data_IF_766233078460
#
_entry.id   IF_766233078460
#
_cell.length_a   1.000
_cell.length_b   1.000
_cell.length_c   1.000
_cell.angle_alpha   90.00
_cell.angle_beta   90.00
_cell.angle_gamma   90.00
#
_symmetry.space_group_name_H-M   'P 1'
#
loop_
_entity.id
_entity.type
_entity.pdbx_description
1 polymer ?
#
# COMPACT_ATOMS: atom_id res chain seq x y z
N UNK A 1 -2.00 8.21 19.05
CA UNK A 1 -1.73 9.35 17.69
C UNK A 1 -1.31 10.86 17.54
N UNK A 2 -1.56 11.52 18.62
CA UNK A 2 -0.86 12.74 18.00
C UNK A 2 0.38 12.96 18.34
N UNK A 3 0.91 11.67 19.60
CA UNK A 3 2.86 12.19 19.27
C UNK A 3 2.97 11.68 17.63
N UNK A 4 2.99 10.48 17.69
CA UNK A 4 3.24 9.97 15.90
C UNK A 4 2.90 10.85 14.61
N UNK A 5 1.81 10.99 14.77
CA UNK A 5 1.20 12.56 13.94
C UNK A 5 2.30 14.11 13.69
N UNK A 6 2.15 14.41 14.83
CA UNK A 6 3.68 15.09 15.11
C UNK A 6 4.75 14.94 14.70
N UNK A 7 5.53 13.72 14.74
CA UNK A 7 6.67 13.09 14.85
C UNK A 7 6.61 12.88 13.02
N UNK A 8 5.65 11.93 12.75
CA UNK A 8 5.45 11.96 11.70
C UNK A 8 5.59 13.17 10.75
N UNK A 9 4.75 14.20 10.80
CA UNK A 9 4.64 15.66 10.18
C UNK A 9 5.89 16.22 10.40
N UNK A 10 6.85 16.18 11.31
CA UNK A 10 7.83 17.04 11.25
C UNK A 10 8.72 16.50 10.54
N UNK A 11 9.01 15.19 10.46
CA UNK A 11 9.90 14.01 9.84
C UNK A 11 9.78 14.90 8.09
N UNK A 12 8.63 14.21 8.02
CA UNK A 12 8.19 14.72 6.67
C UNK A 12 8.11 15.99 5.59
N UNK A 13 7.48 16.79 6.36
CA UNK A 13 8.24 18.21 6.10
C UNK A 13 9.51 18.81 6.12
N UNK A 14 10.22 17.90 6.35
CA UNK A 14 12.03 18.52 6.79
C UNK A 14 12.38 17.94 5.66
N UNK A 15 12.13 16.45 5.30
CA UNK A 15 12.50 15.58 4.49
C UNK A 15 11.97 14.85 3.45
N UNK A 16 10.92 15.50 3.38
CA UNK A 16 9.89 14.54 1.54
C UNK A 16 9.25 16.27 1.39
N UNK A 17 9.75 16.86 1.39
CA UNK A 17 9.11 18.21 1.12
C UNK A 17 8.73 17.55 -0.72
N UNK A 18 7.86 18.53 -1.56
CA UNK A 18 7.46 18.25 -2.81
C UNK A 18 8.61 18.15 -3.80
N UNK A 19 9.67 19.31 -3.82
CA UNK A 19 11.09 19.26 -4.04
C UNK A 19 11.85 18.25 -3.76
N UNK A 20 12.05 17.90 -2.48
CA UNK A 20 13.14 16.60 -2.22
C UNK A 20 12.49 15.76 -2.60
N UNK A 21 10.99 15.20 -2.85
CA UNK A 21 10.84 14.17 -3.53
C UNK A 21 10.92 13.97 -4.97
N UNK A 22 10.73 15.12 -5.66
CA UNK A 22 11.26 15.43 -7.07
C UNK A 22 12.69 14.92 -7.40
N UNK A 23 13.44 15.36 -6.43
CA UNK A 23 14.93 15.27 -6.99
C UNK A 23 15.14 13.78 -6.42
N UNK A 24 14.49 12.84 -5.36
CA UNK A 24 14.63 11.51 -5.37
C UNK A 24 14.52 10.65 -6.23
N UNK A 25 12.88 11.35 -7.51
CA UNK A 25 12.41 10.73 -8.11
C UNK A 25 13.95 10.58 -9.51
N UNK A 26 14.04 12.15 -9.65
CA UNK A 26 14.66 12.60 -10.93
C UNK A 26 16.28 12.12 -10.85
N UNK A 27 16.83 12.15 -9.49
CA UNK A 27 18.24 12.03 -9.56
C UNK A 27 18.87 11.33 -9.26
N UNK A 28 18.07 10.32 -8.46
CA UNK A 28 18.49 8.73 -7.83
C UNK A 28 17.51 7.78 -7.46
N UNK A 29 16.98 7.08 -8.22
CA UNK A 29 15.73 6.31 -7.91
C UNK A 29 16.09 5.29 -6.83
N UNK A 30 17.20 5.27 -6.77
CA UNK A 30 17.77 4.35 -5.08
C UNK A 30 17.54 4.88 -3.55
N UNK A 31 17.13 6.24 -3.64
CA UNK A 31 17.06 7.24 -2.72
C UNK A 31 16.09 7.21 -1.71
N UNK A 32 15.03 6.43 -1.91
CA UNK A 32 13.61 6.43 -1.29
C UNK A 32 13.89 5.26 -0.26
N UNK A 33 15.08 3.76 -0.44
CA UNK A 33 15.74 3.10 0.56
C UNK A 33 16.30 3.68 1.58
N UNK A 34 17.21 5.01 1.39
CA UNK A 34 17.37 5.92 2.35
C UNK A 34 16.67 5.98 3.77
N UNK A 35 15.09 6.63 3.16
CA UNK A 35 14.30 6.79 4.11
C UNK A 35 13.72 5.56 5.11
N UNK A 36 14.05 3.90 4.41
CA UNK A 36 13.76 3.25 5.08
C UNK A 36 14.16 2.90 6.43
N UNK A 37 15.71 3.28 6.68
CA UNK A 37 16.52 2.92 7.82
C UNK A 37 16.02 4.07 9.14
N UNK A 38 15.68 5.17 8.37
CA UNK A 38 15.35 6.81 9.10
C UNK A 38 13.79 5.87 9.42
N UNK A 39 12.89 5.35 9.24
CA UNK A 39 11.53 5.04 9.37
C UNK A 39 11.99 3.50 10.50
N UNK A 40 13.01 2.82 10.12
CA UNK A 40 13.21 2.07 11.31
C UNK A 40 13.57 2.52 13.07
N UNK A 41 14.38 3.67 12.83
CA UNK A 41 14.82 4.50 13.41
C UNK A 41 14.18 5.38 14.31
N UNK A 42 13.12 5.94 14.22
CA UNK A 42 12.14 6.85 14.36
C UNK A 42 10.94 5.10 14.95
N UNK A 43 10.90 3.92 14.28
CA UNK A 43 10.14 3.12 15.52
C UNK A 43 8.48 2.58 14.49
N UNK A 44 8.49 3.53 12.65
CA UNK A 44 7.89 3.70 12.19
C UNK A 44 7.14 1.95 11.76
N UNK A 45 8.32 1.39 11.58
CA UNK A 45 8.37 0.11 11.08
C UNK A 45 7.93 -1.24 12.19
N UNK A 46 8.50 -0.58 13.30
CA UNK A 46 7.60 -1.48 14.55
C UNK A 46 6.16 -1.21 14.68
N UNK A 47 5.57 -0.14 14.96
CA UNK A 47 4.16 -0.15 14.23
C UNK A 47 3.24 -0.95 14.90
N UNK A 48 3.07 -2.17 13.44
CA UNK A 48 2.18 -3.30 13.37
C UNK A 48 2.83 -4.58 14.24
N UNK A 49 3.80 -4.74 15.07
CA UNK A 49 4.26 -5.95 15.60
C UNK A 49 3.88 -5.49 16.78
N UNK A 50 3.39 -6.59 17.34
CA UNK A 50 3.65 -6.56 19.05
C UNK A 50 5.12 -6.43 19.84
N UNK A 51 5.46 -6.20 21.06
CA UNK A 51 6.23 -5.82 21.28
C UNK A 51 7.34 -7.16 21.83
N UNK A 52 7.07 -8.44 21.63
CA UNK A 52 7.35 -9.65 21.87
C UNK A 52 8.77 -9.44 20.75
N UNK A 53 8.16 -9.11 19.72
CA UNK A 53 9.30 -9.10 18.50
C UNK A 53 10.02 -7.88 18.14
N UNK A 54 9.96 -7.11 19.18
CA UNK A 54 10.61 -5.56 18.90
C UNK A 54 10.12 -4.55 18.16
N UNK A 55 8.55 -4.77 18.44
CA UNK A 55 7.48 -4.01 17.84
C UNK A 55 6.55 -3.03 19.06
N UNK A 56 5.82 -1.69 18.58
CA UNK A 56 4.96 -1.02 19.65
C UNK A 56 3.81 -1.40 19.75
N UNK A 57 3.82 -2.87 20.10
CA UNK A 57 2.25 -3.21 20.53
C UNK A 57 1.01 -3.60 19.08
N UNK A 58 1.32 -3.12 18.08
CA UNK A 58 0.38 -3.78 17.21
C UNK A 58 -0.46 -2.47 16.89
N UNK A 59 -0.74 -1.41 17.21
CA UNK A 59 -1.88 -0.41 17.53
C UNK A 59 -2.24 0.20 16.45
N UNK A 60 -3.80 -0.64 15.65
CA UNK A 60 -3.64 0.01 14.22
C UNK A 60 -4.34 1.47 13.80
N UNK A 61 -4.87 2.29 14.82
CA UNK A 61 -5.30 3.67 14.99
C UNK A 61 -3.82 4.23 14.78
N UNK A 62 -2.46 3.64 14.89
CA UNK A 62 -1.06 4.24 15.18
C UNK A 62 -0.84 4.62 13.77
N UNK A 63 -0.39 2.82 13.50
CA UNK A 63 -0.38 2.66 11.77
C UNK A 63 -1.21 3.87 11.26
N UNK A 64 -2.58 3.72 11.11
CA UNK A 64 -3.29 4.45 10.20
C UNK A 64 -3.19 5.94 10.39
N UNK A 65 -2.82 6.69 11.50
CA UNK A 65 -2.14 7.74 11.30
C UNK A 65 -1.04 7.86 10.74
N UNK A 66 -0.11 7.05 10.49
CA UNK A 66 1.12 7.36 9.81
C UNK A 66 1.13 7.33 8.53
N UNK A 67 -0.32 6.18 7.94
CA UNK A 67 -0.53 6.32 6.62
C UNK A 67 -1.61 7.52 6.04
N UNK A 68 -1.64 8.05 6.86
CA UNK A 68 -2.60 9.74 6.86
C UNK A 68 -1.09 10.12 6.35
N UNK A 69 -0.21 10.51 7.17
CA UNK A 69 0.81 11.24 6.96
C UNK A 69 1.48 10.59 5.66
N UNK A 70 2.08 9.47 5.55
CA UNK A 70 2.23 9.41 4.20
C UNK A 70 1.72 9.68 3.44
N UNK A 71 0.11 9.73 2.77
CA UNK A 71 -0.58 9.84 2.08
C UNK A 71 -0.01 11.40 1.58
N UNK A 72 -0.91 12.36 2.48
CA UNK A 72 0.03 13.86 2.60
C UNK A 72 1.42 14.31 2.02
N UNK A 73 2.21 13.44 2.34
CA UNK A 73 3.84 13.78 1.72
C UNK A 73 4.55 13.27 0.67
N UNK A 74 3.24 11.92 -0.26
CA UNK A 74 3.26 11.46 -1.31
C UNK A 74 4.69 10.17 -1.03
N UNK A 75 4.71 9.86 -0.13
CA UNK A 75 6.13 9.09 -0.07
C UNK A 75 6.35 7.85 -0.96
N UNK A 76 7.34 7.24 -0.80
CA UNK A 76 7.67 6.53 -1.74
C UNK A 76 8.27 5.18 -1.66
N UNK A 77 8.28 5.08 -0.13
CA UNK A 77 8.58 3.41 0.61
C UNK A 77 7.96 2.60 0.56
N UNK A 78 7.46 1.49 -0.05
CA UNK A 78 6.45 0.32 -0.15
C UNK A 78 6.20 -0.11 1.30
N UNK A 79 6.08 0.38 2.62
CA UNK A 79 5.44 0.60 3.92
C UNK A 79 4.92 -0.74 3.75
N UNK A 80 3.36 -0.87 2.88
CA UNK A 80 2.30 -2.14 3.18
C UNK A 80 2.57 -3.22 2.66
N UNK A 81 4.12 -3.39 1.39
CA UNK A 81 4.27 -4.59 0.96
C UNK A 81 5.71 -5.39 1.56
N UNK A 82 6.50 -4.75 2.16
CA UNK A 82 7.97 -4.48 2.65
C UNK A 82 7.80 -4.49 4.18
N UNK A 83 6.90 -4.50 4.95
CA UNK A 83 6.49 -3.94 6.11
C UNK A 83 5.09 -4.88 6.38
N UNK A 84 4.55 -3.97 6.17
CA UNK A 84 2.80 -4.62 7.01
C UNK A 84 2.49 -6.10 6.55
N UNK A 85 2.59 -6.39 4.68
CA UNK A 85 2.02 -7.86 4.36
C UNK A 85 2.83 -8.70 4.78
N UNK A 86 3.99 -8.64 4.59
CA UNK A 86 5.01 -9.53 4.52
C UNK A 86 5.66 -9.93 6.13
N UNK A 87 5.44 -8.90 6.76
CA UNK A 87 5.40 -9.33 8.79
C UNK A 87 4.45 -9.69 8.76
N UNK A 88 2.96 -9.05 8.55
CA UNK A 88 1.65 -9.95 8.85
C UNK A 88 1.57 -11.49 8.39
N UNK A 89 1.83 -11.63 7.17
CA UNK A 89 2.53 -13.37 6.42
C UNK A 89 3.35 -13.71 7.48
N UNK A 90 4.36 -13.80 8.17
CA UNK A 90 5.58 -13.92 8.85
C UNK A 90 4.47 -14.44 10.45
N UNK A 91 3.79 -13.56 10.90
CA UNK A 91 3.79 -13.22 12.09
C UNK A 91 2.34 -14.07 12.15
N UNK A 92 1.01 -14.12 11.34
CA UNK A 92 -0.33 -14.90 11.34
C UNK A 92 0.42 -16.49 10.98
N UNK A 93 0.97 -16.88 10.03
CA UNK A 93 1.43 -17.95 9.95
C UNK A 93 2.33 -19.24 10.93
N UNK A 94 2.81 -18.08 11.94
CA UNK A 94 3.73 -18.61 13.08
C UNK A 94 4.95 -19.54 12.06
N UNK A 95 5.78 -18.92 11.10
CA UNK A 95 6.99 -19.74 10.77
C UNK A 95 8.01 -19.68 11.50
N UNK A 96 8.85 -20.63 11.16
CA UNK A 96 10.31 -20.80 11.85
C UNK A 96 10.49 -20.15 11.80
N UNK A 97 11.37 -19.30 12.52
CA UNK A 97 12.41 -18.18 12.35
C UNK A 97 11.37 -17.02 12.82
N UNK A 98 10.47 -16.94 13.25
CA UNK A 98 9.46 -15.71 13.19
C UNK A 98 9.51 -14.80 13.71
N UNK A 99 10.53 -14.87 14.59
CA UNK A 99 10.79 -13.81 15.54
C UNK A 99 12.19 -13.34 14.79
N UNK A 100 13.13 -13.85 14.57
CA UNK A 100 14.66 -13.05 13.55
C UNK A 100 14.11 -12.32 12.47
N UNK A 101 13.03 -13.08 11.72
CA UNK A 101 12.85 -12.31 10.39
C UNK A 101 12.30 -11.35 11.28
N UNK A 102 11.04 -10.85 11.92
CA UNK A 102 10.16 -9.62 12.33
C UNK A 102 11.33 -8.70 13.00
N UNK A 103 12.19 -9.42 13.20
CA UNK A 103 13.49 -8.11 14.07
C UNK A 103 14.10 -7.34 12.69
N UNK A 104 14.23 -8.52 11.68
CA UNK A 104 15.35 -7.82 10.46
C UNK A 104 14.06 -6.72 9.43
N UNK A 105 13.00 -7.02 10.03
CA UNK A 105 11.93 -6.47 9.09
C UNK A 105 11.89 -5.04 9.96
N UNK A 106 12.04 -4.98 11.19
CA UNK A 106 11.73 -4.00 12.43
C UNK A 106 12.26 -2.78 12.79
N UNK A 107 13.93 -3.46 11.94
CA UNK A 107 15.11 -2.71 12.02
C UNK A 107 15.25 -2.16 11.07
N UNK A 108 14.80 -2.83 10.12
CA UNK A 108 15.22 -2.23 8.70
C UNK A 108 16.76 -2.72 7.82
N UNK A 109 16.68 -4.19 8.65
CA UNK A 109 18.28 -4.43 8.35
C UNK A 109 17.91 -5.02 6.45
N UNK A 110 17.26 -5.26 6.73
CA UNK A 110 16.68 -6.36 5.55
C UNK A 110 15.55 -6.10 4.97
N UNK A 111 15.16 -5.65 3.67
CA UNK A 111 14.32 -6.01 3.09
C UNK A 111 13.29 -7.99 2.64
N UNK A 112 12.66 -7.88 3.10
CA UNK A 112 11.68 -9.02 2.79
C UNK A 112 10.67 -8.52 1.93
N UNK A 113 10.25 -9.46 1.04
CA UNK A 113 8.88 -9.40 0.14
C UNK A 113 7.50 -10.37 0.14
N UNK A 114 6.47 -10.34 -0.09
CA UNK A 114 5.68 -11.16 -0.54
C UNK A 114 5.31 -11.28 -1.80
N UNK A 115 5.58 -12.30 -2.57
CA UNK A 115 5.38 -12.23 -3.79
C UNK A 115 3.47 -12.37 -4.52
N UNK A 116 3.04 -11.20 -4.40
CA UNK A 116 1.52 -11.13 -4.49
C UNK A 116 1.71 -9.47 -5.63
N UNK A 117 0.61 -9.62 -6.39
CA UNK A 117 -0.22 -8.36 -7.26
C UNK A 117 -1.15 -8.05 -6.61
N UNK A 118 -0.91 -6.69 -6.00
CA UNK A 118 -2.36 -5.97 -5.34
C UNK A 118 -3.17 -5.17 -6.54
N UNK A 119 -3.01 -5.53 -7.58
CA UNK A 119 -4.04 -5.21 -8.80
C UNK A 119 -5.01 -5.98 -9.29
N UNK A 120 -4.89 -7.27 -8.94
CA UNK A 120 -5.52 -8.41 -9.48
C UNK A 120 -6.39 -9.36 -8.43
N UNK A 121 -7.49 -10.02 -8.39
CA UNK A 121 -8.11 -10.72 -7.37
C UNK A 121 -6.76 -11.97 -6.67
N UNK A 122 -5.93 -11.72 -5.53
CA UNK A 122 -5.12 -12.38 -4.98
C UNK A 122 -5.29 -13.94 -5.50
N UNK A 123 -6.28 -14.39 -4.82
CA UNK A 123 -6.44 -15.67 -5.24
C UNK A 123 -6.30 -16.12 -6.21
N UNK A 124 -6.62 -16.00 -7.25
CA UNK A 124 -6.19 -16.23 -8.71
C UNK A 124 -4.71 -16.17 -9.02
N UNK A 125 -3.98 -15.16 -8.95
CA UNK A 125 -3.12 -15.25 -8.36
C UNK A 125 -1.81 -16.77 -8.22
N UNK A 126 -2.03 -16.59 -7.13
CA UNK A 126 -1.47 -17.42 -6.46
C UNK A 126 -2.14 -19.19 -6.58
N UNK A 127 -2.72 -19.28 -7.15
CA UNK A 127 -3.64 -20.23 -7.61
C UNK A 127 -3.03 -20.69 -8.75
N UNK A 128 -3.21 -19.83 -10.07
CA UNK A 128 -3.18 -19.89 -11.52
C UNK A 128 -1.85 -19.85 -12.06
N UNK A 129 -0.75 -19.06 -12.01
CA UNK A 129 0.06 -18.18 -12.11
C UNK A 129 1.51 -18.60 -11.95
N UNK A 130 1.38 -19.41 -10.82
CA UNK A 130 2.96 -20.22 -10.53
C UNK A 130 2.85 -22.23 -11.06
N UNK A 131 3.32 -23.02 -11.34
CA UNK A 131 3.40 -23.84 -11.74
C UNK A 131 4.83 -24.72 -11.01
N UNK A 132 4.36 -25.32 -10.09
CA UNK A 132 5.45 -25.90 -9.54
C UNK A 132 5.59 -28.05 -10.07
N UNK A 133 7.02 -28.13 -10.73
CA UNK A 133 7.06 -29.47 -10.32
C UNK A 133 7.95 -30.14 -9.27
N UNK A 134 7.23 -31.07 -8.78
CA UNK A 134 8.20 -31.57 -7.36
C UNK A 134 8.94 -32.70 -7.83
N UNK A 135 10.54 -32.91 -7.43
CA UNK A 135 10.92 -34.00 -7.63
C UNK A 135 10.81 -34.56 -6.18
N UNK A 136 11.49 -35.78 -5.67
CA UNK A 136 11.86 -36.55 -4.71
C UNK A 136 12.62 -35.50 -3.16
N UNK A 137 13.86 -34.65 -3.94
CA UNK A 137 14.68 -33.68 -3.16
C UNK A 137 14.34 -31.95 -3.59
N UNK A 138 14.32 -31.70 -4.47
CA UNK A 138 13.80 -30.21 -4.92
C UNK A 138 12.44 -30.24 -5.91
N UNK A 139 11.41 -28.64 -5.89
CA UNK A 139 10.99 -28.19 -6.95
C UNK A 139 11.43 -27.40 -8.28
N UNK A 140 10.83 -27.60 -8.80
CA UNK A 140 11.47 -26.44 -9.71
C UNK A 140 9.96 -25.39 -10.23
N UNK A 141 10.30 -24.44 -10.14
CA UNK A 141 9.08 -23.22 -10.38
C UNK A 141 9.45 -22.60 -11.78
N UNK A 142 8.09 -22.45 -12.33
CA UNK A 142 8.04 -22.32 -13.27
C UNK A 142 6.61 -20.71 -13.40
N UNK A 143 6.66 -19.57 -14.33
CA UNK A 143 5.69 -18.67 -14.88
C UNK A 143 5.84 -17.17 -14.50
N UNK A 144 4.89 -16.43 -14.36
CA UNK A 144 5.70 -15.14 -14.23
C UNK A 144 4.35 -14.50 -13.11
N UNK A 145 4.91 -12.95 -12.73
CA UNK A 145 3.49 -11.96 -11.95
C UNK A 145 3.77 -11.19 -12.44
N UNK A 146 3.16 -10.03 -12.48
CA UNK A 146 3.32 -8.89 -12.85
C UNK A 146 2.61 -7.71 -11.57
N UNK A 147 2.94 -6.82 -11.76
CA UNK A 147 2.94 -5.49 -10.91
C UNK A 147 2.54 -6.07 -9.55
N UNK A 148 3.86 -6.64 -8.96
CA UNK A 148 4.75 -6.51 -7.76
C UNK A 148 5.27 -5.14 -7.27
N UNK A 149 4.92 -4.90 -5.96
CA UNK A 149 5.59 -3.75 -5.25
C UNK A 149 6.74 -3.99 -4.59
N UNK A 150 7.46 -3.69 -4.21
CA UNK A 150 8.79 -3.00 -3.05
C UNK A 150 9.50 -4.29 -3.18
N UNK A 151 10.09 -4.67 -4.75
CA UNK A 151 10.85 -5.89 -5.48
C UNK A 151 12.35 -4.99 -6.28
N UNK A 152 12.31 -3.81 -6.23
CA UNK A 152 13.37 -3.16 -6.89
C UNK A 152 14.67 -3.99 -6.16
N UNK A 153 14.50 -4.36 -5.18
CA UNK A 153 15.44 -4.48 -4.41
C UNK A 153 14.90 -5.36 -3.44
N UNK A 154 15.41 -6.38 -2.95
CA UNK A 154 15.10 -7.03 -1.60
C UNK A 154 16.67 -8.19 -1.34
N UNK A 155 16.19 -8.77 -0.18
CA UNK A 155 16.81 -9.36 0.26
C UNK A 155 16.80 -11.16 -0.08
N UNK A 156 15.03 -11.04 0.34
CA UNK A 156 14.42 -12.24 0.26
C UNK A 156 13.38 -11.83 0.07
N UNK A 157 12.48 -12.98 -0.86
CA UNK A 157 11.07 -13.09 -1.14
C UNK A 157 10.56 -14.00 -0.76
N UNK A 158 9.11 -14.74 -0.18
CA UNK A 158 8.79 -14.94 -0.09
C UNK A 158 7.48 -15.60 -1.15
N UNK A 159 7.53 -16.62 -1.47
CA UNK A 159 6.60 -17.37 -2.56
C UNK A 159 5.87 -18.07 -1.84
N UNK A 160 4.50 -17.54 -2.44
CA UNK A 160 3.07 -18.90 -2.32
C UNK A 160 3.17 -19.57 -3.67
N UNK A 161 2.94 -21.01 -3.15
CA UNK A 161 2.83 -21.76 -4.50
C UNK A 161 2.16 -22.76 -4.16
N UNK A 162 0.91 -23.14 -5.03
CA UNK A 162 0.13 -24.02 -5.10
C UNK A 162 0.10 -25.31 -5.32
N UNK A 163 -0.25 -26.36 -4.49
CA UNK A 163 0.11 -27.93 -4.83
C UNK A 163 -0.87 -28.67 -4.32
N UNK A 164 -1.78 -29.37 -5.08
CA UNK A 164 -2.53 -30.36 -4.27
C UNK A 164 -3.13 -29.96 -2.89
N UNK A 165 -3.87 -29.50 -3.38
CA UNK A 165 -4.91 -28.00 -2.46
C UNK A 165 -4.26 -27.59 -0.95
N UNK A 166 -3.05 -27.61 -1.08
CA UNK A 166 -1.90 -26.93 0.37
C UNK A 166 -1.57 -25.81 -0.77
N UNK A 167 -1.17 -24.76 0.52
CA UNK A 167 0.03 -23.57 0.23
C UNK A 167 1.34 -24.02 0.26
N UNK A 168 2.01 -23.98 -0.19
CA UNK A 168 3.76 -24.07 0.26
C UNK A 168 4.27 -22.63 0.12
N UNK A 169 4.96 -22.11 1.05
CA UNK A 169 5.36 -20.99 1.54
C UNK A 169 7.15 -21.15 1.27
N UNK A 170 7.64 -20.54 0.10
CA UNK A 170 9.02 -20.94 -0.10
C UNK A 170 9.85 -19.37 0.09
N UNK A 171 11.01 -19.25 1.03
CA UNK A 171 11.95 -18.55 1.22
C UNK A 171 13.16 -17.65 0.61
N UNK A 172 13.38 -17.14 -0.34
CA UNK A 172 14.34 -17.43 -1.57
C UNK A 172 15.09 -16.18 -1.55
N UNK A 173 16.24 -16.23 -1.64
CA UNK A 173 17.42 -15.31 -1.56
C UNK A 173 17.36 -14.39 -2.61
N UNK A 174 17.16 -12.96 -2.70
CA UNK A 174 17.15 -12.13 -4.29
C UNK A 174 17.92 -12.64 -4.87
N UNK A 175 19.14 -12.57 -5.07
CA UNK A 175 20.64 -12.93 -5.84
C UNK A 175 20.28 -15.45 -6.64
N UNK A 176 18.73 -15.54 -6.33
CA UNK A 176 18.96 -17.03 -7.09
C UNK A 176 18.70 -17.18 -8.44
N UNK A 177 19.53 -18.09 -9.12
CA UNK A 177 19.08 -18.02 -10.60
C UNK A 177 18.10 -18.50 -10.66
N UNK A 178 17.58 -18.38 -11.84
CA UNK A 178 16.11 -18.27 -12.51
C UNK A 178 14.97 -17.51 -12.47
N UNK A 179 15.50 -16.30 -11.18
CA UNK A 179 14.75 -15.09 -11.20
C UNK A 179 15.04 -14.11 -12.13
N UNK A 180 13.86 -13.83 -12.59
CA UNK A 180 14.22 -12.63 -13.62
C UNK A 180 13.16 -11.63 -13.34
N UNK A 181 14.11 -10.52 -12.93
CA UNK A 181 13.10 -9.08 -12.86
C UNK A 181 12.91 -7.98 -13.54
N UNK A 182 12.05 -7.36 -14.10
CA UNK A 182 11.68 -6.02 -14.93
C UNK A 182 11.24 -5.36 -13.66
N UNK A 183 11.99 -4.26 -14.08
CA UNK A 183 11.49 -3.08 -13.18
C UNK A 183 10.80 -1.80 -13.56
N UNK A 184 9.69 -1.36 -13.33
CA UNK A 184 9.15 -0.09 -13.94
C UNK A 184 8.47 0.87 -12.28
N UNK A 185 7.95 2.11 -13.05
CA UNK A 185 7.13 2.84 -12.32
C UNK A 185 6.06 2.82 -13.02
N UNK A 186 4.93 3.00 -11.68
CA UNK A 186 3.69 3.58 -11.77
C UNK A 186 3.34 4.92 -12.04
N UNK A 187 2.28 5.55 -12.39
CA UNK A 187 1.57 6.91 -12.66
C UNK A 187 1.52 7.34 -11.63
N UNK A 188 2.52 7.31 -9.86
CA UNK A 188 2.52 7.98 -8.74
C UNK A 188 4.17 7.85 -8.45
N UNK A 189 5.06 7.49 -9.34
CA UNK A 189 6.40 7.14 -9.31
C UNK A 189 6.68 6.19 -8.14
N UNK A 190 5.56 4.69 -7.09
CA UNK A 190 5.69 3.67 -7.28
C UNK A 190 6.88 3.17 -7.75
N UNK A 191 7.27 2.58 -7.18
CA UNK A 191 8.45 1.36 -8.04
C UNK A 191 7.79 0.01 -8.19
N UNK A 192 7.92 -0.69 -9.33
CA UNK A 192 7.16 -2.01 -9.14
C UNK A 192 7.87 -2.66 -10.57
N UNK A 193 7.37 -4.15 -10.36
CA UNK A 193 8.27 -5.10 -11.57
C UNK A 193 7.55 -6.30 -11.86
N UNK A 194 7.56 -7.24 -12.66
CA UNK A 194 7.41 -8.22 -13.10
C UNK A 194 8.16 -8.86 -12.73
N UNK A 195 7.74 -10.13 -12.40
CA UNK A 195 8.46 -11.02 -12.48
C UNK A 195 8.52 -12.69 -13.14
N UNK A 196 9.38 -12.74 -13.60
CA UNK A 196 9.52 -14.68 -14.41
C UNK A 196 10.64 -15.44 -13.67
N UNK A 197 9.81 -16.85 -13.65
CA UNK A 197 10.41 -17.85 -13.02
C UNK A 197 10.59 -18.67 -14.17
N UNK A 198 11.87 -19.11 -14.51
CA UNK A 198 12.38 -19.87 -15.45
C UNK A 198 13.39 -20.78 -14.83
N UNK A 199 12.84 -21.93 -14.44
CA UNK A 199 13.09 -23.02 -14.19
C UNK A 199 13.53 -23.19 -12.69
N UNK A 200 13.15 -21.92 -11.91
CA UNK A 200 13.95 -21.75 -10.60
C UNK A 200 13.78 -23.30 -9.58
N UNK A 201 14.98 -23.69 -9.47
CA UNK A 201 15.10 -24.21 -8.12
C UNK A 201 14.40 -24.01 -6.82
N UNK A 202 13.77 -24.71 -6.53
CA UNK A 202 13.21 -25.11 -4.60
C UNK A 202 13.70 -25.63 -4.22
N UNK A 203 14.75 -25.27 -3.10
CA UNK A 203 15.06 -26.56 -2.18
C UNK A 203 14.62 -26.75 -0.60
N UNK A 204 13.98 -27.80 -0.46
CA UNK A 204 13.45 -28.28 1.02
C UNK A 204 13.98 -27.48 2.11
N UNK A 205 14.70 -26.80 1.94
CA UNK A 205 15.54 -25.59 3.51
C UNK A 205 14.86 -24.33 3.20
N UNK A 206 14.29 -24.37 2.15
CA UNK A 206 13.58 -22.68 1.63
C UNK A 206 12.21 -23.05 1.92
N UNK A 207 11.52 -24.18 2.11
CA UNK A 207 10.30 -24.32 2.77
C UNK A 207 9.99 -24.24 3.86
N UNK A 208 9.76 -22.88 4.52
CA UNK A 208 9.11 -22.57 5.44
C UNK A 208 7.72 -23.21 6.15
N UNK A 209 6.82 -23.28 5.73
CA UNK A 209 5.87 -24.24 5.42
C UNK A 209 4.87 -24.48 4.63
N UNK A 210 3.77 -25.95 4.88
CA UNK A 210 2.79 -26.11 4.14
C UNK A 210 1.63 -25.96 4.81
N UNK A 211 0.55 -25.35 3.99
CA UNK A 211 -0.87 -25.15 4.85
C UNK A 211 -2.01 -25.61 3.92
N UNK A 212 -3.45 -25.88 4.54
CA UNK A 212 -4.11 -26.04 3.74
C UNK A 212 -4.35 -24.71 3.11
N UNK A 213 -4.72 -24.62 2.07
CA UNK A 213 -5.63 -23.65 1.12
C UNK A 213 -6.97 -22.52 1.40
N UNK A 214 -7.92 -23.24 2.20
CA UNK A 214 -8.35 -22.45 2.95
C UNK A 214 -8.33 -22.12 3.99
N UNK A 215 -7.44 -22.80 4.62
CA UNK A 215 -6.69 -22.00 5.91
C UNK A 215 -5.91 -21.17 5.62
N UNK A 216 -5.13 -20.57 4.34
CA UNK A 216 -4.22 -20.01 4.39
C UNK A 216 -5.07 -18.27 3.82
N UNK A 217 -6.11 -19.20 2.81
CA UNK A 217 -6.86 -17.73 2.12
C UNK A 217 -7.86 -16.78 3.71
N UNK A 218 -8.31 -17.96 4.07
CA UNK A 218 -8.80 -17.52 5.61
C UNK A 218 -7.70 -16.14 6.35
N UNK A 219 -6.77 -16.81 6.68
CA UNK A 219 -6.06 -15.83 7.38
C UNK A 219 -5.43 -14.87 6.66
N UNK A 220 -5.15 -15.15 5.49
CA UNK A 220 -4.57 -13.85 4.17
C UNK A 220 -5.73 -12.64 3.90
N UNK A 221 -6.98 -13.40 4.09
CA UNK A 221 -8.47 -12.15 4.06
C UNK A 221 -8.04 -11.04 4.95
N UNK A 222 -7.53 -10.94 6.30
CA UNK A 222 -7.59 -10.37 7.15
C UNK A 222 -6.50 -9.07 6.52
N UNK A 223 -5.26 -10.03 6.22
CA UNK A 223 -4.04 -9.07 5.94
C UNK A 223 -4.58 -8.63 4.65
N UNK A 224 -5.04 -8.59 3.78
CA UNK A 224 -5.53 -8.24 2.75
C UNK A 224 -6.39 -6.65 2.67
N UNK A 225 -7.28 -7.40 4.00
CA UNK A 225 -7.97 -6.25 4.62
C UNK A 225 -7.51 -4.99 5.37
N UNK A 226 -6.67 -5.27 6.24
CA UNK A 226 -6.21 -4.66 6.71
C UNK A 226 -5.00 -3.71 5.65
N UNK A 227 -4.19 -4.20 4.43
CA UNK A 227 -3.79 -3.26 3.61
C UNK A 227 -4.80 -2.62 2.41
N UNK A 228 -5.92 -2.97 2.46
CA UNK A 228 -6.85 -2.52 2.09
C UNK A 228 -7.13 -0.68 2.71
N UNK A 229 -7.04 -0.93 4.10
CA UNK A 229 -7.24 -0.07 4.99
C UNK A 229 -5.92 0.61 5.15
N UNK A 230 -4.93 0.50 4.84
CA UNK A 230 -3.95 1.68 4.71
C UNK A 230 -3.63 2.17 3.64
N UNK A 231 -4.27 1.41 2.36
CA UNK A 231 -4.61 2.61 0.94
C UNK A 231 -5.42 3.22 1.59
N UNK A 232 -6.59 3.04 2.17
CA UNK A 232 -7.87 4.26 2.36
C UNK A 232 -7.16 5.33 3.03
N UNK A 233 -6.83 5.05 3.91
CA UNK A 233 -5.89 6.05 5.42
C UNK A 233 -4.94 6.77 4.81
N UNK A 234 -4.01 6.53 3.78
CA UNK A 234 -2.86 7.11 2.50
C UNK A 234 -3.81 7.75 1.59
N UNK A 235 -4.93 7.31 1.35
CA UNK A 235 -5.48 7.90 0.27
C UNK A 235 -6.58 9.19 1.12
N UNK A 236 -7.12 9.34 2.12
CA UNK A 236 -7.41 10.26 3.11
C UNK A 236 -6.37 11.88 3.49
N UNK A 237 -5.32 11.41 3.60
CA UNK A 237 -4.12 12.18 3.80
C UNK A 237 -3.73 12.76 2.17
N UNK A 238 -4.16 12.48 1.21
CA UNK A 238 -3.89 12.85 0.10
C UNK A 238 -5.23 13.57 -0.05
N UNK A 239 -6.18 13.48 0.13
CA UNK A 239 -7.61 14.24 -0.24
C UNK A 239 -7.55 15.28 0.84
N UNK A 240 -7.04 15.20 2.02
CA UNK A 240 -6.96 16.22 2.97
C UNK A 240 -6.13 17.55 2.34
N UNK A 241 -5.19 16.78 1.71
CA UNK A 241 -3.66 17.84 1.35
C UNK A 241 -4.34 18.52 -0.48
N UNK A 242 -5.03 17.60 -1.18
CA UNK A 242 -5.24 18.64 -2.30
C UNK A 242 -6.60 19.72 -1.90
N UNK A 243 -6.42 19.28 -0.75
CA UNK A 243 -8.33 20.26 -0.18
C UNK A 243 -7.25 21.67 -0.02
N UNK A 244 -6.57 21.41 0.97
CA UNK A 244 -5.85 22.57 1.35
C UNK A 244 -5.27 23.24 0.50
N UNK A 245 -4.72 22.30 -0.20
CA UNK A 245 -3.77 23.44 -1.87
C UNK A 245 -5.06 23.80 -2.70
N UNK A 246 -5.61 23.65 -2.96
CA UNK A 246 -6.89 23.89 -4.12
C UNK A 246 -7.29 24.92 -2.83
N UNK A 247 -8.01 24.66 -1.72
CA UNK A 247 -8.30 26.39 -0.88
C UNK A 247 -7.57 27.39 -0.88
N UNK A 248 -6.46 27.19 -0.88
CA UNK A 248 -4.96 28.03 -0.45
C UNK A 248 -4.67 28.65 -2.32
N UNK A 249 -5.33 27.88 -2.98
CA UNK A 249 -5.05 28.52 -4.97
C UNK A 249 -6.40 29.66 -4.79
N UNK A 250 -7.41 28.87 -4.61
CA UNK A 250 -8.49 29.79 -4.86
C UNK A 250 -8.69 31.28 -4.11
N UNK A 251 -8.00 31.11 -2.93
CA UNK A 251 -7.71 32.26 -2.26
C UNK A 251 -6.66 33.55 -2.72
N UNK A 252 -5.63 32.91 -3.47
CA UNK A 252 -4.73 33.17 -4.11
C UNK A 252 -4.71 33.98 -5.32
N UNK A 253 -5.18 33.36 -5.98
CA UNK A 253 -5.60 33.21 -7.36
C UNK A 253 -6.52 34.20 -7.97
N UNK A 254 -5.99 35.04 -8.91
CA UNK A 254 -6.74 36.40 -9.59
C UNK A 254 -7.35 35.47 -10.98
N UNK A 255 -8.51 36.11 -11.35
CA UNK A 255 -9.19 36.22 -12.61
C UNK A 255 -10.34 37.08 -12.47
N UNK A 256 -10.63 37.77 -13.75
CA UNK A 256 -11.45 38.78 -13.20
C UNK A 256 -11.78 39.68 -12.62
N UNK A 257 -10.59 40.52 -12.23
CA UNK A 257 -10.14 41.49 -11.34
C UNK A 257 -10.86 40.85 -9.82
N UNK A 258 -10.46 39.75 -9.63
CA UNK A 258 -10.56 39.36 -8.05
C UNK A 258 -10.35 37.83 -7.74
N UNK A 259 -10.02 37.17 -6.76
CA UNK A 259 -9.77 35.97 -6.32
C UNK A 259 -10.91 34.91 -6.83
N UNK A 260 -10.34 33.97 -7.67
CA UNK A 260 -11.00 33.12 -7.72
C UNK A 260 -12.01 32.37 -7.27
N UNK A 261 -12.00 32.08 -5.45
CA UNK A 261 -12.84 32.17 -4.13
C UNK A 261 -13.71 32.44 -3.80
N UNK A 262 -13.79 33.87 -4.56
CA UNK A 262 -14.55 34.81 -4.50
C UNK A 262 -16.24 34.87 -5.11
N UNK A 263 -15.73 33.38 -6.00
CA UNK A 263 -17.05 33.06 -7.17
C UNK A 263 -18.05 31.86 -6.54
N UNK A 264 -19.17 32.25 -6.15
CA UNK A 264 -19.93 31.24 -5.87
C UNK A 264 -19.73 29.84 -6.02
N UNK A 265 -19.52 30.15 -7.50
CA UNK A 265 -19.77 28.34 -8.20
C UNK A 265 -18.39 27.63 -7.64
N UNK A 266 -17.33 28.43 -7.56
CA UNK A 266 -15.80 27.85 -6.69
C UNK A 266 -16.32 27.77 -5.04
N UNK A 267 -16.66 28.19 -4.34
CA UNK A 267 -17.81 27.57 -3.29
C UNK A 267 -18.43 26.81 -2.73
N UNK A 268 -18.91 26.92 -3.46
CA UNK A 268 -19.82 25.58 -3.79
C UNK A 268 -18.66 24.32 -4.11
N UNK A 269 -18.52 24.17 -4.78
CA UNK A 269 -17.67 23.41 -4.89
C UNK A 269 -16.23 22.92 -4.12
N UNK A 270 -16.32 23.98 -3.15
CA UNK A 270 -14.73 23.75 -2.22
C UNK A 270 -15.65 23.22 -0.96
N UNK A 271 -17.24 23.20 -0.29
CA UNK A 271 -17.55 23.11 0.56
C UNK A 271 -18.18 21.46 -0.07
N UNK A 272 -18.32 21.25 -1.15
CA UNK A 272 -18.61 19.90 -1.52
C UNK A 272 -17.37 18.78 -1.61
N UNK A 273 -16.04 19.60 -1.90
CA UNK A 273 -15.06 18.95 -1.12
C UNK A 273 -15.14 18.92 0.25
N UNK A 274 -15.34 19.73 0.80
CA UNK A 274 -15.34 19.35 1.89
C UNK A 274 -15.48 18.31 2.73
N UNK A 275 -16.92 18.13 2.33
CA UNK A 275 -18.09 16.99 2.62
C UNK A 275 -17.55 15.72 2.53
N UNK A 276 -17.02 15.86 1.13
CA UNK A 276 -16.15 14.42 0.55
C UNK A 276 -14.79 14.00 1.52
N UNK A 277 -14.45 14.69 2.08
CA UNK A 277 -13.04 15.28 2.60
C UNK A 277 -13.67 14.39 4.00
N UNK A 278 -14.44 14.62 4.35
CA UNK A 278 -15.20 14.54 6.01
C UNK A 278 -15.43 13.41 6.19
N UNK A 279 -16.61 12.62 5.08
CA UNK A 279 -17.36 11.47 4.70
C UNK A 279 -16.36 10.56 4.28
N UNK A 280 -14.84 10.37 3.86
CA UNK A 280 -14.14 9.80 3.90
C UNK A 280 -13.39 9.64 5.07
N UNK A 281 -13.12 10.30 6.08
CA UNK A 281 -12.62 10.35 7.57
C UNK A 281 -13.64 9.55 8.03
N UNK A 282 -14.56 9.82 7.83
CA UNK A 282 -15.74 9.29 8.76
C UNK A 282 -15.74 7.42 8.61
N UNK A 283 -15.95 7.37 7.31
CA UNK A 283 -15.51 5.52 6.68
C UNK A 283 -14.63 5.09 6.71
N UNK A 284 -13.30 5.82 7.08
CA UNK A 284 -12.03 5.73 7.48
C UNK A 284 -11.65 5.16 8.97
N UNK A 285 -12.47 5.77 9.79
CA UNK A 285 -12.68 5.43 11.16
C UNK A 285 -13.50 4.65 11.76
N UNK A 286 -14.66 4.44 10.81
CA UNK A 286 -15.21 3.16 10.79
C UNK A 286 -14.48 2.22 10.68
N UNK A 287 -13.62 1.88 9.89
CA UNK A 287 -12.92 0.67 9.41
C UNK A 287 -11.90 0.62 10.35
N UNK A 288 -11.62 1.56 10.91
CA UNK A 288 -10.11 1.19 11.99
C UNK A 288 -10.99 0.36 13.20
N UNK A 289 -12.04 0.68 13.52
CA UNK A 289 -12.61 0.73 14.56
C UNK A 289 -12.69 -1.08 14.68
N UNK A 290 -13.67 -0.95 13.42
CA UNK A 290 -14.20 -2.45 13.01
C UNK A 290 -13.16 -3.81 12.49
N UNK A 291 -11.87 -3.39 12.46
CA UNK A 291 -10.94 -4.08 11.72
C UNK A 291 -10.75 -5.13 12.15
N UNK A 292 -11.34 -5.74 13.56
CA UNK A 292 -11.13 -6.90 14.94
C UNK A 292 -12.44 -7.36 14.82
N UNK A 293 -13.54 -7.06 14.36
CA UNK A 293 -14.67 -7.43 14.58
C UNK A 293 -14.71 -8.74 13.73
N UNK A 294 -15.98 -9.48 13.68
CA UNK A 294 -16.28 -10.73 12.59
C UNK A 294 -16.04 -10.19 11.43
N UNK A 295 -15.53 -11.30 10.49
CA UNK A 295 -15.52 -11.01 9.48
C UNK A 295 -16.56 -10.35 8.10
N UNK A 296 -17.65 -10.93 8.48
CA UNK A 296 -18.93 -10.20 8.06
C UNK A 296 -18.95 -8.41 8.20
N UNK A 297 -18.73 -8.07 8.96
CA UNK A 297 -18.45 -6.37 9.48
C UNK A 297 -17.41 -6.12 8.85
N UNK A 298 -15.99 -6.21 9.22
CA UNK A 298 -14.96 -6.21 8.72
C UNK A 298 -14.86 -6.30 7.13
N UNK A 299 -15.17 -6.83 6.50
CA UNK A 299 -14.92 -6.99 4.86
C UNK A 299 -16.73 -5.76 4.32
N UNK A 300 -17.42 -5.40 4.67
CA UNK A 300 -18.29 -4.80 4.72
C UNK A 300 -18.13 -3.18 4.83
N UNK A 301 -17.45 -3.13 5.99
CA UNK A 301 -16.25 -1.54 6.26
C UNK A 301 -15.29 -0.99 5.66
N UNK A 302 -14.43 -2.34 5.33
CA UNK A 302 -13.06 -1.80 4.26
C UNK A 302 -13.86 -1.58 2.85
N UNK A 303 -14.96 -2.53 2.70
CA UNK A 303 -15.23 -2.45 1.10
C UNK A 303 -15.79 -1.25 1.00
N UNK A 304 -16.63 -0.61 1.62
CA UNK A 304 -17.24 0.59 1.91
C UNK A 304 -16.38 1.96 1.68
N UNK A 305 -15.49 2.07 2.39
CA UNK A 305 -14.61 2.46 2.36
C UNK A 305 -13.70 2.69 1.05
N UNK A 306 -13.35 1.44 0.69
CA UNK A 306 -12.64 1.78 -0.71
C UNK A 306 -13.60 1.79 -1.79
N UNK A 307 -15.05 1.59 -1.68
CA UNK A 307 -16.12 2.01 -2.70
C UNK A 307 -15.72 3.81 -2.87
N UNK A 308 -15.40 4.12 -1.62
CA UNK A 308 -15.96 5.55 -1.34
C UNK A 308 -14.35 6.41 -2.30
N UNK A 309 -13.49 5.36 -1.97
CA UNK A 309 -11.70 6.12 -2.59
C UNK A 309 -11.83 6.07 -3.98
N UNK A 310 -12.75 4.80 -4.27
CA UNK A 310 -12.02 4.88 -5.90
C UNK A 310 -14.08 5.44 -6.70
N UNK A 311 -14.37 6.13 -5.74
CA UNK A 311 -15.85 6.91 -6.53
C UNK A 311 -15.74 8.52 -5.97
N UNK A 312 -15.95 8.67 -4.75
CA UNK A 312 -16.07 10.11 -4.37
C UNK A 312 -14.63 10.81 -4.38
N UNK A 313 -13.74 9.91 -3.63
CA UNK A 313 -12.68 10.51 -3.27
C UNK A 313 -11.79 10.96 -4.67
N UNK A 314 -11.80 10.12 -5.91
CA UNK A 314 -11.46 10.37 -7.37
C UNK A 314 -12.16 11.61 -8.35
N UNK A 315 -12.71 11.67 -8.11
CA UNK A 315 -14.51 12.93 -8.86
C UNK A 315 -13.74 13.80 -8.21
N UNK A 316 -13.41 14.65 -6.68
CA UNK A 316 -12.70 15.44 -6.00
C UNK A 316 -12.28 15.42 -6.18
N UNK A 317 -10.63 14.70 -6.51
CA UNK A 317 -9.37 14.98 -7.26
C UNK A 317 -9.58 15.14 -8.00
N UNK A 318 -10.20 15.02 -9.06
CA UNK A 318 -10.68 15.77 -10.31
C UNK A 318 -10.96 17.09 -10.86
N UNK A 319 -11.91 17.27 -9.36
CA UNK A 319 -12.30 18.70 -9.31
C UNK A 319 -10.95 19.74 -8.97
N UNK A 320 -10.32 19.15 -8.06
CA UNK A 320 -9.12 19.89 -7.76
C UNK A 320 -8.36 20.46 -8.54
N UNK A 321 -8.00 19.26 -9.76
CA UNK A 321 -7.25 19.55 -11.29
C UNK A 321 -8.03 20.06 -11.43
N UNK A 322 -9.33 20.62 -12.28
CA UNK A 322 -10.02 21.59 -12.69
C UNK A 322 -9.91 22.63 -12.05
N UNK A 323 -10.47 22.97 -10.90
CA UNK A 323 -9.96 24.53 -10.28
C UNK A 323 -8.72 25.20 -10.49
N UNK A 324 -7.44 24.35 -10.67
CA UNK A 324 -6.23 25.01 -10.76
C UNK A 324 -6.13 25.29 -12.33
N UNK A 325 -6.82 24.50 -13.43
CA UNK A 325 -6.85 24.77 -14.64
C UNK A 325 -5.54 24.46 -15.22
N UNK A 326 -4.82 24.93 -15.90
CA UNK A 326 -4.04 24.46 -16.82
C UNK A 326 -2.55 23.77 -15.75
N UNK A 327 -2.70 24.70 -15.00
CA UNK A 327 -1.22 24.20 -13.53
C UNK A 327 -1.61 23.03 -12.85
N UNK A 328 -2.82 22.63 -13.12
CA UNK A 328 -3.29 21.30 -12.13
C UNK A 328 -2.72 20.59 -13.20
N UNK A 329 -2.08 20.54 -14.01
CA UNK A 329 -1.64 18.97 -15.32
C UNK A 329 0.03 19.59 -15.25
N UNK A 330 0.60 20.90 -14.98
CA UNK A 330 1.98 21.30 -15.07
C UNK A 330 2.85 19.89 -13.96
N UNK A 331 4.18 19.82 -14.20
CA UNK A 331 4.74 18.69 -13.73
C UNK A 331 5.65 19.39 -12.59
N UNK A 332 5.65 20.58 -12.22
CA UNK A 332 5.88 21.61 -11.20
C UNK A 332 5.11 21.81 -10.36
N UNK A 333 3.81 21.44 -10.29
CA UNK A 333 2.85 21.34 -9.39
C UNK A 333 2.22 20.58 -8.80
N UNK A 334 2.33 20.32 -7.72
CA UNK A 334 2.34 19.16 -6.76
C UNK A 334 0.33 18.51 -6.70
N UNK A 335 -0.11 19.21 -6.96
CA UNK A 335 -1.72 18.65 -6.82
C UNK A 335 -1.74 17.50 -8.22
N UNK A 336 -0.87 17.60 -9.31
CA UNK A 336 -1.39 16.66 -10.26
C UNK A 336 -0.45 15.77 -9.58
N UNK A 337 0.66 15.25 -9.07
CA UNK A 337 1.26 14.36 -8.41
C UNK A 337 0.25 13.60 -7.31
N UNK A 338 -0.62 14.53 -6.33
CA UNK A 338 -1.50 13.93 -6.03
C UNK A 338 -2.72 13.12 -6.58
N UNK A 339 -3.50 13.78 -7.61
CA UNK A 339 -3.91 13.01 -8.37
C UNK A 339 -3.47 11.88 -8.87
N UNK A 340 -2.13 11.90 -9.57
CA UNK A 340 -2.02 10.39 -9.94
C UNK A 340 -1.84 9.55 -8.52
N UNK A 341 -1.58 9.63 -7.23
CA UNK A 341 -1.43 9.06 -5.97
C UNK A 341 -2.80 8.54 -6.43
N UNK A 342 -3.83 9.31 -5.86
CA UNK A 342 -5.19 8.73 -6.09
C UNK A 342 -5.88 7.36 -6.56
N UNK A 343 -5.35 7.94 -8.00
CA UNK A 343 -5.45 7.48 -8.65
C UNK A 343 -4.97 5.52 -9.15
N UNK A 344 -4.22 6.06 -8.35
CA UNK A 344 -2.94 4.51 -8.24
C UNK A 344 -3.37 3.52 -7.25
N UNK A 345 -3.96 4.14 -5.48
CA UNK A 345 -4.33 3.79 -4.53
C UNK A 345 -5.78 3.32 -4.72
N UNK A 346 -6.67 3.82 -5.86
CA UNK A 346 -7.86 3.03 -6.10
C UNK A 346 -7.66 1.89 -6.60
N UNK A 347 -6.73 1.64 -7.86
CA UNK A 347 -6.10 0.38 -8.31
C UNK A 347 -5.82 -0.80 -7.26
N UNK A 348 -4.91 -0.46 -6.08
CA UNK A 348 -4.10 -1.23 -5.33
C UNK A 348 -5.93 -2.24 -4.65
N UNK A 349 -4.83 -3.49 -4.42
CA UNK A 349 -6.43 -4.26 -3.20
C UNK A 349 -7.42 -4.33 -3.73
N UNK A 350 -7.56 -4.14 -5.04
CA UNK A 350 -9.29 -4.48 -5.47
C UNK A 350 -10.01 -3.23 -6.42
N UNK A 351 -10.75 -3.59 -7.46
CA UNK A 351 -11.07 -2.47 -7.97
C UNK A 351 -12.31 -1.81 -7.63
N UNK A 352 -12.83 -0.46 -7.43
CA UNK A 352 -14.09 -0.31 -6.78
C UNK A 352 -15.46 -1.09 -7.55
N UNK A 353 -15.41 -1.80 -8.38
CA UNK A 353 -16.75 -2.99 -8.65
C UNK A 353 -16.24 -4.23 -7.83
N UNK A 354 -14.70 -4.73 -7.59
CA UNK A 354 -14.93 -6.21 -7.15
C UNK A 354 -14.97 -5.36 -5.74
N UNK A 355 -15.16 -4.27 -4.74
CA UNK A 355 -15.64 -4.31 -3.89
C UNK A 355 -17.23 -3.87 -3.50
N UNK A 356 -17.77 -3.47 -4.72
CA UNK A 356 -19.42 -3.43 -4.63
C UNK A 356 -19.79 -4.78 -4.68
N UNK A 357 -18.79 -6.04 -5.26
CA UNK A 357 -19.31 -7.42 -5.10
C UNK A 357 -19.27 -8.04 -3.85
N UNK A 358 -18.12 -7.63 -3.46
CA UNK A 358 -17.69 -7.95 -2.22
C UNK A 358 -18.64 -7.95 -0.72
N UNK A 359 -19.03 -6.00 -0.97
CA UNK A 359 -19.74 -5.50 -0.01
C UNK A 359 -21.19 -6.04 -0.24
N UNK A 360 -21.90 -6.46 -1.54
CA UNK A 360 -23.07 -7.01 -1.59
C UNK A 360 -23.05 -8.65 -1.14
N UNK A 361 -21.81 -9.56 -0.31
CA UNK A 361 -21.86 -10.48 -0.16
C UNK A 361 -21.78 -11.80 -1.22
N UNK A 362 -21.62 -10.95 -2.42
CA UNK A 362 -21.36 -11.94 -3.47
C UNK A 362 -20.08 -12.05 -3.40
N UNK A 363 -19.18 -12.77 -3.05
CA UNK A 363 -18.27 -13.17 -2.71
C UNK A 363 -17.73 -14.03 -3.87
N UNK A 364 -17.29 -13.75 -5.60
CA UNK A 364 -17.36 -14.21 -6.70
C UNK A 364 -15.31 -14.81 -6.47
N UNK A 365 -16.27 -16.22 -5.92
CA UNK A 365 -15.03 -17.56 -5.44
C UNK A 365 -15.82 -18.40 -4.85
#
# INVERSE_FOLDING_TARGET
>A
QILIKESAKKYLESHYSFEKRRDIIEENPSHYLNHWKEFAELGWLGLPFPEEFGGFGGNINNLMTLMECFGANLTLEPIIFNNLIIGKVIQNFNLNKTASILEDIISGNKLYSFLFSPTDNYKNIILDKLKIKKNKENAELNGSISCVFGIERFDFILIPVLSNEKIFLYLIAGDKNGLEIKNYETIDNMKCSNIEFNSLELNNNELIIDIDKDEFFEKFDYIFDLATLSVCSQALGVIDKMYDLTLEYCKTRQQFGKNIGSFQVIQHRLVDMYIIKEEMRSLNYMAQVTINDKKEVRKKNISLNKIFLGSRAKAMSQDCIQIHGGMGVAKEMSIGHYFSKITALGALFGSTDYHKERYAGNDIF
#
